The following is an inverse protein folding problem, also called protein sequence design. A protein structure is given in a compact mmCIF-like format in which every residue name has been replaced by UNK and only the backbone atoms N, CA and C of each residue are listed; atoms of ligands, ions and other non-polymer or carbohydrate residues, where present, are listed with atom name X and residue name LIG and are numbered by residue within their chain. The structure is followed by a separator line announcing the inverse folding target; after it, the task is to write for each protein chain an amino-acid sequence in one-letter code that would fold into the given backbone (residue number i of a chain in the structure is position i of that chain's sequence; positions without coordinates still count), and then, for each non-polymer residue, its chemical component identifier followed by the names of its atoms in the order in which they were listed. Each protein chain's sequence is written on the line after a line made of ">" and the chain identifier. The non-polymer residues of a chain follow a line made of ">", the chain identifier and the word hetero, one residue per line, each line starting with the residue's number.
data_IF_698698246704
#
_entry.id   IF_698698246704
#
_cell.length_a   1.000
_cell.length_b   1.000
_cell.length_c   1.000
_cell.angle_alpha   90.00
_cell.angle_beta   90.00
_cell.angle_gamma   90.00
#
_symmetry.space_group_name_H-M   'P 1'
#
loop_
_entity.id
_entity.type
_entity.pdbx_description
1 polymer ?
#
# COMPACT_ATOMS: atom_id res chain seq x y z
N UNK A 1 26.02 -19.60 -6.64
CA UNK A 1 24.51 -18.63 -7.10
C UNK A 1 23.68 -18.28 -7.53
N UNK A 2 22.65 -18.90 -7.27
CA UNK A 2 21.24 -18.91 -8.49
C UNK A 2 20.97 -17.91 -8.27
N UNK A 3 20.63 -17.21 -10.06
CA UNK A 3 20.06 -16.18 -10.13
C UNK A 3 18.82 -15.90 -9.68
N UNK A 4 18.71 -15.09 -8.78
CA UNK A 4 17.00 -14.30 -8.69
C UNK A 4 15.71 -14.41 -9.95
N UNK A 5 15.35 -15.86 -10.11
CA UNK A 5 14.25 -15.39 -10.93
C UNK A 5 13.75 -14.63 -10.01
N UNK A 6 12.99 -13.82 -10.37
CA UNK A 6 11.88 -12.77 -9.72
C UNK A 6 10.26 -13.05 -10.26
N UNK A 7 10.67 -14.52 -10.42
CA UNK A 7 8.86 -15.11 -10.71
C UNK A 7 8.04 -14.92 -9.47
N UNK A 8 6.84 -14.64 -9.23
CA UNK A 8 6.37 -13.99 -8.96
C UNK A 8 5.39 -15.36 -8.32
N UNK A 9 6.07 -16.94 -9.08
CA UNK A 9 5.06 -18.12 -8.42
C UNK A 9 5.63 -18.34 -6.90
N UNK A 10 4.28 -18.22 -6.02
CA UNK A 10 3.79 -18.29 -5.28
C UNK A 10 3.18 -19.76 -4.80
N UNK A 11 3.62 -20.68 -4.44
CA UNK A 11 2.38 -22.19 -4.08
C UNK A 11 1.66 -22.69 -5.56
N UNK A 12 2.33 -22.19 -6.94
CA UNK A 12 1.47 -22.35 -8.35
C UNK A 12 0.59 -20.73 -7.76
N UNK A 13 0.70 -20.19 -7.34
CA UNK A 13 0.03 -18.92 -8.02
C UNK A 13 1.15 -17.97 -8.81
N UNK A 14 0.38 -17.34 -9.78
CA UNK A 14 0.89 -16.24 -10.26
C UNK A 14 0.65 -14.97 -10.72
N UNK A 15 1.42 -13.69 -9.90
CA UNK A 15 1.05 -12.61 -9.67
C UNK A 15 1.45 -11.85 -11.08
N UNK A 16 0.70 -11.65 -11.64
CA UNK A 16 0.91 -10.48 -13.01
C UNK A 16 0.56 -8.98 -12.52
N UNK A 17 1.95 -8.48 -12.55
CA UNK A 17 2.05 -6.86 -12.64
C UNK A 17 1.50 -6.30 -13.12
N UNK A 18 1.03 -5.60 -13.66
CA UNK A 18 0.33 -4.85 -15.16
C UNK A 18 0.28 -3.46 -14.95
N UNK A 19 0.92 -2.96 -13.64
CA UNK A 19 1.62 -1.92 -13.54
C UNK A 19 1.71 -1.46 -12.19
N UNK A 20 2.82 0.15 -12.13
CA UNK A 20 3.44 0.63 -11.18
C UNK A 20 3.04 2.18 -11.25
N UNK A 21 2.66 2.85 -9.80
CA UNK A 21 2.84 4.55 -9.88
C UNK A 21 3.39 5.02 -8.97
N UNK A 22 3.70 6.05 -9.00
CA UNK A 22 4.29 6.86 -7.51
C UNK A 22 3.66 8.73 -7.88
N UNK A 23 4.17 8.68 -7.43
CA UNK A 23 3.17 10.71 -7.38
C UNK A 23 3.80 11.21 -8.35
N UNK A 24 3.94 10.97 -9.80
CA UNK A 24 4.47 11.53 -10.73
C UNK A 24 4.27 10.69 -11.93
N UNK A 25 4.14 9.65 -11.75
CA UNK A 25 4.18 8.62 -13.43
C UNK A 25 3.10 7.84 -12.72
N UNK A 26 3.40 6.90 -13.73
CA UNK A 26 2.62 5.56 -13.79
C UNK A 26 3.36 4.59 -15.25
N UNK A 27 4.17 3.41 -14.70
CA UNK A 27 3.83 2.88 -15.83
C UNK A 27 3.60 1.43 -15.92
N UNK A 28 2.84 0.86 -16.82
CA UNK A 28 1.79 -0.16 -17.00
C UNK A 28 2.48 -0.87 -18.62
N UNK A 29 2.10 -2.49 -18.72
CA UNK A 29 2.66 -2.73 -19.57
C UNK A 29 1.56 -2.64 -21.23
N UNK A 30 2.02 -2.44 -22.18
CA UNK A 30 1.38 -2.24 -23.25
C UNK A 30 0.01 -2.56 -23.34
N UNK A 31 0.11 -3.94 -23.46
CA UNK A 31 -1.01 -4.45 -23.11
C UNK A 31 -1.71 -5.13 -21.73
N UNK A 32 -2.43 -4.09 -21.03
CA UNK A 32 -3.12 -4.85 -19.48
C UNK A 32 -3.77 -5.87 -19.29
N UNK A 33 -4.65 -6.17 -21.01
CA UNK A 33 -4.94 -7.56 -20.42
C UNK A 33 -4.35 -8.59 -20.66
N UNK A 34 -3.20 -8.95 -21.67
CA UNK A 34 -2.76 -10.39 -21.85
C UNK A 34 -1.23 -10.50 -21.17
N UNK A 35 -0.84 -8.68 -21.54
CA UNK A 35 0.70 -8.76 -20.91
C UNK A 35 0.93 -8.33 -19.53
N UNK A 36 2.08 -8.62 -18.71
CA UNK A 36 2.51 -7.55 -17.75
C UNK A 36 4.10 -7.13 -17.66
N UNK A 37 4.24 -6.42 -16.89
CA UNK A 37 5.33 -6.27 -16.89
C UNK A 37 7.01 -6.94 -16.33
N UNK A 38 7.56 -7.06 -17.04
CA UNK A 38 8.91 -8.31 -16.96
C UNK A 38 9.63 -7.85 -16.13
N UNK A 39 10.30 -8.83 -15.50
CA UNK A 39 11.99 -8.71 -14.44
C UNK A 39 12.61 -7.74 -14.40
N UNK A 40 13.08 -7.71 -15.72
CA UNK A 40 13.74 -6.40 -16.08
C UNK A 40 13.13 -5.19 -16.01
N UNK A 41 12.15 -4.26 -16.57
CA UNK A 41 10.92 -3.61 -15.63
C UNK A 41 10.81 -3.23 -14.48
N UNK A 42 10.54 -4.72 -13.48
CA UNK A 42 10.35 -3.98 -12.53
C UNK A 42 11.83 -3.94 -11.73
N UNK A 43 12.96 -4.53 -11.94
CA UNK A 43 14.62 -4.50 -11.38
C UNK A 43 14.60 -3.28 -11.80
N UNK A 44 14.27 -2.33 -12.70
CA UNK A 44 14.57 -0.48 -12.95
C UNK A 44 14.14 0.18 -11.57
N UNK A 45 12.58 0.61 -11.83
CA UNK A 45 11.28 0.73 -11.07
C UNK A 45 11.83 0.47 -9.93
N UNK A 46 12.57 -0.62 -9.12
CA UNK A 46 12.83 -1.08 -7.94
C UNK A 46 14.44 -0.57 -7.67
N UNK A 47 15.25 -0.18 -8.97
CA UNK A 47 16.52 0.37 -8.68
C UNK A 47 16.18 2.58 -8.87
N UNK A 48 15.30 2.48 -9.29
CA UNK A 48 15.11 3.91 -9.67
C UNK A 48 14.07 4.50 -8.08
N UNK A 49 13.22 3.95 -7.68
CA UNK A 49 12.69 4.07 -6.67
C UNK A 49 13.78 4.09 -5.18
N UNK A 50 14.04 3.15 -5.34
CA UNK A 50 15.55 3.06 -4.05
C UNK A 50 16.47 4.47 -4.01
N UNK A 51 16.92 4.78 -5.30
CA UNK A 51 17.74 6.08 -5.57
C UNK A 51 16.76 7.66 -5.49
N UNK A 52 15.76 7.15 -5.25
CA UNK A 52 14.99 8.48 -4.59
C UNK A 52 13.91 8.89 -6.76
N UNK A 53 14.43 8.66 -6.90
CA UNK A 53 14.17 9.25 -8.31
C UNK A 53 12.49 8.75 -8.53
N UNK A 54 12.22 9.55 -9.57
CA UNK A 54 10.62 9.83 -9.84
C UNK A 54 10.55 8.72 -11.16
N UNK A 55 9.66 7.90 -11.06
CA UNK A 55 8.79 7.22 -11.85
C UNK A 55 8.99 7.86 -13.75
N UNK A 56 8.91 8.67 -13.50
CA UNK A 56 8.59 9.98 -14.68
C UNK A 56 10.04 9.64 -15.38
N UNK A 57 10.81 9.35 -15.23
CA UNK A 57 12.18 9.24 -15.24
C UNK A 57 12.98 8.47 -16.07
N UNK A 58 12.22 7.07 -15.84
CA UNK A 58 12.02 5.90 -17.12
C UNK A 58 11.87 5.86 -18.50
N UNK A 59 13.22 5.45 -18.66
CA UNK A 59 13.32 5.11 -20.50
C UNK A 59 12.10 4.51 -20.88
N UNK A 60 12.02 4.17 -22.27
CA UNK A 60 11.42 3.39 -23.06
C UNK A 60 12.07 2.10 -22.84
N UNK A 61 11.44 1.18 -22.06
CA UNK A 61 12.18 -0.28 -21.99
C UNK A 61 11.20 -1.46 -22.73
N UNK A 62 10.39 -0.72 -23.88
CA UNK A 62 10.29 -1.70 -24.94
C UNK A 62 8.43 -1.87 -24.71
N UNK A 63 8.58 -2.62 -23.52
CA UNK A 63 7.46 -3.65 -23.22
C UNK A 63 6.21 -2.83 -22.43
N UNK A 64 6.75 -1.58 -21.97
CA UNK A 64 6.13 -0.49 -20.63
C UNK A 64 5.52 0.70 -21.28
N UNK A 65 4.45 1.42 -20.82
CA UNK A 65 4.17 2.65 -21.44
C UNK A 65 4.04 3.68 -20.24
N UNK A 66 4.83 4.41 -20.22
CA UNK A 66 5.15 5.32 -18.95
C UNK A 66 4.66 6.33 -19.15
N UNK A 67 3.28 7.25 -18.77
CA UNK A 67 2.18 8.03 -18.37
C UNK A 67 2.76 9.28 -17.38
N UNK A 68 2.78 10.53 -17.97
CA UNK A 68 2.46 11.75 -16.73
C UNK A 68 1.27 11.64 -15.96
N UNK A 69 1.39 12.18 -14.67
CA UNK A 69 0.66 12.18 -13.44
C UNK A 69 -0.47 12.70 -13.85
N UNK A 70 -1.13 13.47 -15.03
CA UNK A 70 -1.90 13.95 -15.00
C UNK A 70 -3.16 12.87 -16.22
N UNK A 71 -2.32 12.22 -16.88
CA UNK A 71 -3.02 10.70 -17.54
C UNK A 71 -2.92 9.57 -16.58
N UNK A 72 -1.94 9.54 -15.83
CA UNK A 72 -1.75 8.59 -14.75
C UNK A 72 -3.47 8.16 -14.45
N UNK A 73 -4.25 9.18 -13.26
CA UNK A 73 -5.30 8.74 -12.56
C UNK A 73 -6.28 8.15 -13.63
N UNK A 74 -6.42 9.11 -15.10
CA UNK A 74 -7.41 8.22 -16.03
C UNK A 74 -7.03 7.02 -16.26
N UNK A 75 -5.85 6.51 -16.72
CA UNK A 75 -5.44 5.70 -17.21
C UNK A 75 -5.53 4.32 -16.28
N UNK A 76 -5.32 5.02 -14.87
CA UNK A 76 -5.74 3.74 -13.77
C UNK A 76 -7.07 3.22 -13.36
N UNK A 77 -8.17 4.53 -13.68
CA UNK A 77 -9.61 4.24 -13.75
C UNK A 77 -9.81 3.39 -14.81
N UNK A 78 -9.14 3.28 -15.99
CA UNK A 78 -9.76 2.59 -17.25
C UNK A 78 -9.38 1.53 -17.17
N UNK A 79 -7.89 0.96 -16.38
CA UNK A 79 -7.78 -0.26 -16.13
C UNK A 79 -8.36 -1.10 -15.37
N UNK A 80 -9.17 -0.54 -14.16
CA UNK A 80 -9.99 -0.73 -13.26
C UNK A 80 -11.43 -1.17 -13.46
N UNK A 81 -12.01 -0.12 -14.64
CA UNK A 81 -13.42 -0.27 -15.27
C UNK A 81 -13.04 -2.49 -16.13
N UNK A 82 -11.73 -2.21 -16.56
CA UNK A 82 -11.37 -2.56 -17.54
C UNK A 82 -11.51 -4.49 -16.67
N UNK A 83 -10.72 -4.69 -15.88
CA UNK A 83 -10.32 -5.74 -14.92
C UNK A 83 -10.57 -5.90 -14.02
N UNK A 84 -11.29 -4.86 -13.35
CA UNK A 84 -11.83 -5.46 -11.82
C UNK A 84 -12.65 -6.54 -12.11
N UNK A 85 -14.05 -6.44 -12.29
CA UNK A 85 -14.90 -7.46 -12.28
C UNK A 85 -14.53 -8.86 -13.05
N UNK A 86 -13.61 -8.98 -13.44
CA UNK A 86 -13.19 -10.22 -14.33
C UNK A 86 -11.87 -10.88 -13.68
N UNK A 87 -10.71 -10.23 -13.43
CA UNK A 87 -9.19 -10.88 -13.02
C UNK A 87 -9.05 -10.68 -11.33
N UNK A 88 -10.06 -10.54 -10.67
CA UNK A 88 -9.69 -10.30 -9.05
C UNK A 88 -8.61 -9.20 -8.95
N UNK A 89 -8.44 -7.96 -10.21
CA UNK A 89 -7.24 -7.00 -9.90
C UNK A 89 -7.43 -6.50 -8.55
N UNK A 90 -6.25 -6.55 -8.13
CA UNK A 90 -5.71 -5.54 -6.68
C UNK A 90 -5.06 -4.63 -7.09
N UNK A 91 -5.46 -3.50 -6.46
CA UNK A 91 -4.65 -2.47 -5.73
C UNK A 91 -3.90 -2.55 -4.94
N UNK A 92 -2.47 -2.01 -5.02
CA UNK A 92 -1.45 -1.99 -3.79
C UNK A 92 -0.91 -0.46 -3.15
N UNK A 93 -1.68 -0.33 -2.27
CA UNK A 93 -1.27 1.15 -1.87
C UNK A 93 0.02 1.28 -0.62
N UNK A 94 1.50 1.20 -1.08
CA UNK A 94 2.53 1.57 -0.05
C UNK A 94 2.79 2.90 -0.54
N UNK A 95 1.94 4.08 -0.74
CA UNK A 95 2.15 5.13 -0.46
C UNK A 95 2.46 5.87 0.78
N UNK A 96 2.76 6.96 1.44
CA UNK A 96 2.72 7.75 2.54
C UNK A 96 1.56 8.79 2.21
N UNK A 97 0.82 8.82 0.95
CA UNK A 97 -0.39 9.80 0.98
C UNK A 97 -2.00 9.81 1.34
N UNK A 98 -2.21 10.79 1.59
CA UNK A 98 -4.02 10.83 1.51
C UNK A 98 -4.42 10.88 0.04
N UNK A 99 -4.15 11.15 -0.70
CA UNK A 99 -4.58 11.52 -2.20
C UNK A 99 -4.98 10.06 -2.55
N UNK A 100 -4.73 9.13 -2.66
CA UNK A 100 -4.95 7.90 -3.00
C UNK A 100 -6.61 7.32 -2.77
N UNK A 101 -6.82 7.67 -1.67
CA UNK A 101 -7.93 7.23 -0.90
C UNK A 101 -9.14 7.22 -1.86
N UNK A 102 -9.43 8.44 -2.05
CA UNK A 102 -10.69 9.13 -2.94
C UNK A 102 -10.65 8.00 -4.36
N UNK A 103 -9.08 7.49 -4.92
CA UNK A 103 -9.29 6.42 -5.98
C UNK A 103 -9.43 5.66 -5.38
N UNK A 104 -9.52 4.85 -4.67
CA UNK A 104 -9.21 3.49 -4.08
C UNK A 104 -10.68 3.08 -4.04
N UNK A 105 -11.30 4.12 -3.47
CA UNK A 105 -13.06 3.95 -3.27
C UNK A 105 -13.63 3.86 -4.42
N UNK A 106 -13.31 4.47 -5.51
CA UNK A 106 -13.25 4.35 -6.96
C UNK A 106 -12.87 3.33 -7.80
N UNK A 107 -12.02 2.82 -7.18
CA UNK A 107 -11.71 1.52 -8.06
C UNK A 107 -12.56 -0.29 -7.23
N UNK A 108 -13.18 0.20 -5.87
CA UNK A 108 -13.28 -0.91 -4.99
C UNK A 108 -14.76 -1.13 -5.83
N UNK A 109 -15.26 0.13 -5.95
CA UNK A 109 -16.80 0.09 -6.07
C UNK A 109 -16.63 -0.29 -7.91
N UNK A 110 -16.00 -0.69 -8.78
CA UNK A 110 -15.73 -1.19 -9.98
C UNK A 110 -15.35 -2.67 -9.72
N UNK A 111 -15.17 -3.40 -8.66
CA UNK A 111 -14.99 -4.77 -8.41
C UNK A 111 -13.73 -4.69 -8.21
N UNK A 112 -12.81 -3.99 -7.81
CA UNK A 112 -11.14 -4.63 -8.01
C UNK A 112 -11.22 -4.62 -6.51
N UNK A 113 -9.78 -5.53 -5.62
CA UNK A 113 -9.47 -5.30 -4.67
C UNK A 113 -8.14 -4.47 -4.23
N UNK A 114 -8.28 -3.93 -2.84
CA UNK A 114 -7.70 -2.89 -2.05
C UNK A 114 -6.47 -3.39 -1.48
N UNK A 115 -5.62 -3.16 -1.21
CA UNK A 115 -4.39 -4.00 -0.09
C UNK A 115 -3.56 -2.95 0.24
N UNK A 116 -3.82 -2.24 1.65
CA UNK A 116 -3.29 -1.29 2.10
C UNK A 116 -1.73 -1.64 2.93
N UNK A 117 -1.03 -0.28 3.03
CA UNK A 117 0.06 -0.30 3.48
C UNK A 117 0.04 1.13 4.01
N UNK A 118 -0.32 1.89 3.47
CA UNK A 118 -0.37 3.16 3.73
C UNK A 118 -1.05 3.86 5.00
N UNK A 119 -0.88 4.12 6.19
CA UNK A 119 -1.24 4.51 7.51
C UNK A 119 -1.92 5.71 7.21
N UNK A 120 -1.61 6.41 6.34
CA UNK A 120 -2.28 8.06 5.94
C UNK A 120 -3.99 7.56 5.64
N UNK A 121 -4.07 6.31 5.09
CA UNK A 121 -5.66 5.98 4.73
C UNK A 121 -6.76 6.36 6.00
N UNK A 122 -5.89 5.94 6.65
CA UNK A 122 -6.49 5.64 8.56
C UNK A 122 -6.24 7.22 9.38
N UNK A 123 -5.68 8.11 9.08
CA UNK A 123 -5.44 8.80 9.91
C UNK A 123 -6.77 9.70 9.75
N UNK A 124 -7.09 10.28 11.04
CA UNK A 124 -8.14 11.40 11.18
C UNK A 124 -7.30 12.94 10.74
N UNK A 125 -7.83 13.52 10.24
CA UNK A 125 -7.17 14.85 9.38
C UNK A 125 -8.36 15.93 9.84
N UNK A 126 -8.24 17.31 10.72
CA UNK A 126 -9.09 17.84 11.15
C UNK A 126 -10.86 17.70 11.36
N UNK A 127 -10.63 16.50 12.35
CA UNK A 127 -12.27 16.30 12.96
C UNK A 127 -13.34 15.36 12.07
N UNK A 128 -12.86 15.91 11.01
CA UNK A 128 -13.35 15.29 9.70
C UNK A 128 -13.17 13.80 9.92
N UNK A 129 -14.06 12.97 9.90
CA UNK A 129 -13.92 11.19 9.94
C UNK A 129 -13.82 11.28 8.70
N UNK A 130 -13.07 10.44 8.21
CA UNK A 130 -12.84 9.98 6.45
C UNK A 130 -13.87 9.48 5.80
N UNK A 131 -14.85 9.96 5.78
CA UNK A 131 -16.09 8.81 5.39
C UNK A 131 -15.58 7.98 4.08
N UNK A 132 -14.42 8.75 3.48
CA UNK A 132 -13.52 7.48 2.44
C UNK A 132 -13.35 6.57 2.73
N UNK A 133 -12.21 6.31 4.24
CA UNK A 133 -11.62 4.90 5.12
C UNK A 133 -12.45 4.11 5.32
N UNK A 134 -13.92 4.77 5.90
CA UNK A 134 -14.98 4.05 6.17
C UNK A 134 -15.49 3.08 4.98
N UNK A 135 -15.48 3.81 3.98
CA UNK A 135 -16.48 3.01 3.03
C UNK A 135 -15.41 1.95 2.18
N UNK A 136 -14.03 2.38 2.15
CA UNK A 136 -13.08 1.25 1.69
C UNK A 136 -13.60 -0.22 3.26
N UNK A 137 -13.20 0.36 4.15
CA UNK A 137 -13.44 -0.85 5.58
C UNK A 137 -14.62 -1.49 4.98
N UNK A 138 -15.96 -1.48 4.74
CA UNK A 138 -17.23 -1.41 4.16
C UNK A 138 -16.66 -2.86 3.59
N UNK A 139 -16.03 -2.69 2.81
CA UNK A 139 -15.80 -3.68 1.96
C UNK A 139 -15.12 -5.41 1.92
N UNK A 140 -15.44 -6.21 3.33
CA UNK A 140 -14.36 -7.08 3.94
C UNK A 140 -13.91 -8.23 3.22
N UNK A 141 -14.24 -8.25 2.28
CA UNK A 141 -14.04 -9.31 0.95
C UNK A 141 -13.22 -8.77 -0.30
N UNK A 142 -13.24 -7.28 -0.35
CA UNK A 142 -12.56 -6.75 -1.39
C UNK A 142 -11.13 -6.26 -1.00
N UNK A 143 -10.99 -6.01 0.62
CA UNK A 143 -10.00 -4.44 1.25
C UNK A 143 -9.21 -5.85 2.12
N UNK A 144 -7.79 -5.62 1.87
CA UNK A 144 -6.46 -5.95 3.24
C UNK A 144 -6.40 -4.68 3.24
N UNK A 145 -5.91 -4.84 5.12
CA UNK A 145 -5.44 -3.31 5.69
C UNK A 145 -4.09 -3.98 6.80
N UNK A 146 -4.04 -5.28 7.06
CA UNK A 146 -3.24 -5.72 7.96
C UNK A 146 -1.92 -4.54 8.16
N UNK A 147 -0.88 -4.64 6.69
CA UNK A 147 0.06 -3.73 7.42
C UNK A 147 0.06 -2.56 7.62
N UNK A 148 -0.83 -1.84 7.63
CA UNK A 148 -1.10 -0.46 8.19
C UNK A 148 -0.95 -0.26 9.78
N UNK A 149 -1.00 -1.76 10.49
CA UNK A 149 -0.90 -1.70 11.79
C UNK A 149 0.41 -3.26 11.95
N UNK A 150 1.32 -2.53 12.90
CA UNK A 150 2.79 -3.94 13.06
C UNK A 150 3.15 -4.69 11.81
N UNK A 151 3.33 -3.85 10.77
CA UNK A 151 4.00 -4.16 9.25
C UNK A 151 3.19 -5.61 8.92
N UNK A 152 4.51 -6.68 9.21
CA UNK A 152 3.75 -8.22 8.75
C UNK A 152 3.18 -9.17 9.79
N UNK A 153 2.67 -8.66 11.27
CA UNK A 153 2.16 -9.40 12.18
C UNK A 153 0.52 -9.03 12.28
N UNK A 154 0.14 -9.77 12.27
CA UNK A 154 -1.82 -10.18 12.03
C UNK A 154 -2.26 -9.39 13.44
N UNK A 155 -1.86 -8.62 13.76
CA UNK A 155 -2.70 -7.63 14.70
C UNK A 155 -4.21 -7.42 14.00
N UNK A 156 -4.24 -6.37 13.20
CA UNK A 156 -5.91 -6.35 12.85
C UNK A 156 -6.67 -7.43 12.62
N UNK A 157 -6.07 -9.09 12.08
CA UNK A 157 -6.48 -10.04 11.93
C UNK A 157 -6.50 -10.76 13.16
N UNK A 158 -6.25 -11.00 14.39
CA UNK A 158 -6.41 -10.73 15.55
C UNK A 158 -7.52 -10.23 16.71
N UNK A 159 -7.35 -9.00 16.19
CA UNK A 159 -8.23 -7.84 16.69
C UNK A 159 -9.59 -8.67 16.18
N UNK A 160 -9.88 -8.65 15.57
CA UNK A 160 -11.08 -8.76 14.53
C UNK A 160 -11.63 -10.21 15.04
N UNK A 161 -10.50 -11.05 15.08
CA UNK A 161 -10.96 -12.31 15.35
C UNK A 161 -11.39 -12.04 17.18
N UNK A 162 -11.02 -11.67 18.13
CA UNK A 162 -11.08 -11.46 19.57
C UNK A 162 -12.77 -10.40 19.26
N UNK A 163 -12.84 -9.44 18.43
CA UNK A 163 -14.14 -8.77 18.66
C UNK A 163 -15.72 -9.68 17.96
N UNK A 164 -14.73 -10.74 16.93
CA UNK A 164 -16.13 -11.58 16.26
C UNK A 164 -16.52 -12.33 17.35
N UNK A 165 -15.56 -13.10 18.18
CA UNK A 165 -15.87 -14.13 19.11
C UNK A 165 -16.64 -13.52 20.50
N UNK A 166 -16.61 -12.32 20.83
CA UNK A 166 -17.06 -11.38 21.69
C UNK A 166 -15.97 -11.50 22.89
N UNK A 167 -14.55 -11.51 22.51
CA UNK A 167 -13.40 -11.38 23.49
C UNK A 167 -13.80 -9.87 23.81
N UNK A 168 -13.23 -9.11 25.41
CA UNK A 168 -13.77 -8.24 25.42
C UNK A 168 -11.94 -7.20 25.24
N UNK A 169 -11.98 -6.21 24.39
CA UNK A 169 -10.50 -5.61 24.32
C UNK A 169 -9.93 -4.82 25.69
N UNK A 170 -9.35 -4.80 26.53
CA UNK A 170 -8.73 -4.14 27.49
C UNK A 170 -7.93 -2.84 27.43
N UNK A 171 -6.82 -3.34 27.02
CA UNK A 171 -5.55 -1.87 26.83
C UNK A 171 -4.76 -2.83 25.39
N UNK A 172 -4.24 -1.50 24.46
CA UNK A 172 -3.19 -2.00 23.49
C UNK A 172 -2.02 -1.82 23.79
N UNK A 173 -1.07 -2.14 23.49
CA UNK A 173 0.39 -2.15 23.08
C UNK A 173 0.80 -0.51 23.83
N UNK A 174 0.12 0.15 23.29
CA UNK A 174 0.51 1.53 23.05
C UNK A 174 -0.03 2.44 24.63
N UNK A 175 -1.29 1.81 25.32
CA UNK A 175 -1.18 2.29 26.56
C UNK A 175 -0.41 1.62 27.74
N UNK A 176 0.10 0.71 27.43
CA UNK A 176 0.93 0.06 28.30
C UNK A 176 2.46 0.89 28.02
N UNK A 177 2.52 0.50 27.06
CA UNK A 177 4.01 1.78 27.31
C UNK A 177 3.58 2.87 27.44
N UNK A 178 2.63 3.65 27.57
CA UNK A 178 2.43 5.02 28.15
C UNK A 178 2.48 4.78 29.64
N UNK A 179 1.49 3.63 30.32
CA UNK A 179 1.73 3.48 31.73
C UNK A 179 2.86 2.89 32.18
N UNK A 180 3.81 1.59 31.53
CA UNK A 180 5.16 0.89 32.05
C UNK A 180 5.86 1.31 31.34
N UNK A 181 6.72 1.50 31.43
CA UNK A 181 8.27 1.48 31.92
C UNK A 181 9.51 2.18 32.83
N UNK A 182 10.37 1.79 33.70
CA UNK A 182 10.94 2.45 34.68
C UNK A 182 11.15 3.43 33.91
N UNK A 183 10.81 4.79 34.60
CA UNK A 183 11.21 6.13 35.03
C UNK A 183 11.60 7.22 33.50
N UNK A 184 11.59 6.34 32.24
CA UNK A 184 11.90 7.06 30.95
C UNK A 184 10.35 7.65 30.25
N UNK A 185 10.30 9.04 29.95
CA UNK A 185 9.04 8.84 29.47
C UNK A 185 9.25 8.31 27.75
N UNK A 186 8.15 7.88 27.14
CA UNK A 186 8.54 7.57 25.83
C UNK A 186 8.67 8.15 24.94
N UNK A 187 8.62 9.97 24.81
CA UNK A 187 9.63 11.05 24.65
C UNK A 187 10.75 10.77 24.46
N UNK A 188 11.74 9.95 25.25
CA UNK A 188 12.73 10.21 25.77
C UNK A 188 12.92 8.62 24.70
N UNK A 189 12.89 7.70 24.57
CA UNK A 189 13.03 6.47 23.96
C UNK A 189 12.56 6.50 22.47
N UNK A 190 11.66 7.86 21.83
CA UNK A 190 11.70 8.27 20.29
C UNK A 190 12.64 9.16 20.08
N UNK A 191 12.74 10.15 20.72
CA UNK A 191 14.54 10.48 20.74
C UNK A 191 15.34 10.26 20.35
N UNK A 192 15.84 8.93 21.42
CA UNK A 192 17.09 8.20 21.05
C UNK A 192 17.00 7.47 19.63
N UNK A 193 15.19 6.33 19.04
CA UNK A 193 15.27 6.27 18.33
C UNK A 193 15.56 6.82 16.77
N UNK A 194 14.95 8.23 17.10
CA UNK A 194 15.54 9.37 15.85
C UNK A 194 16.90 9.67 15.83
N UNK A 195 17.71 9.67 16.73
CA UNK A 195 18.98 9.50 16.77
C UNK A 195 19.19 8.78 16.37
N UNK A 196 19.12 7.46 16.32
CA UNK A 196 19.88 6.35 15.80
C UNK A 196 19.42 5.53 14.56
N UNK A 197 18.61 7.27 13.92
CA UNK A 197 18.38 6.45 12.42
C UNK A 197 16.94 5.93 12.20
N UNK A 198 16.25 5.29 13.60
CA UNK A 198 15.54 4.16 13.59
C UNK A 198 14.03 4.79 13.08
N UNK A 199 14.09 6.31 12.92
CA UNK A 199 12.37 6.99 12.52
C UNK A 199 13.18 8.09 12.00
N UNK A 200 12.08 8.51 10.87
CA UNK A 200 11.80 9.48 10.16
C UNK A 200 11.40 10.95 10.65
N UNK A 201 11.94 12.03 10.23
CA UNK A 201 10.88 13.07 10.90
C UNK A 201 9.18 13.04 10.81
N UNK A 202 9.01 13.17 12.06
CA UNK A 202 7.23 13.25 12.04
C UNK A 202 7.56 14.54 12.96
N UNK A 203 6.65 15.88 11.94
CA UNK A 203 6.62 17.05 12.55
C UNK A 203 5.24 16.48 13.51
N UNK A 204 5.29 16.68 15.10
CA UNK A 204 4.25 16.55 15.81
C UNK A 204 3.26 18.13 15.27
#
# INVERSE_FOLDING_TARGET
>A
MKPLHFGWYWQGVHLRVVGVCDSKALVFASDVITRELNDQTLSEVCRFKSNGSSLSALGDLGECIVNGNTESKRKVMDIAALLGKATGLAFVDCSASSETIRMLNQVVDMGCCVVLANKKASYFYNGNKLEDYDKLVSYPRRIRHESTVGAGLPVIASLNRLLSSGDPVHRTLGYVMSDGEDGKPFSEVVKVAKNLGFMNQVSA
#
